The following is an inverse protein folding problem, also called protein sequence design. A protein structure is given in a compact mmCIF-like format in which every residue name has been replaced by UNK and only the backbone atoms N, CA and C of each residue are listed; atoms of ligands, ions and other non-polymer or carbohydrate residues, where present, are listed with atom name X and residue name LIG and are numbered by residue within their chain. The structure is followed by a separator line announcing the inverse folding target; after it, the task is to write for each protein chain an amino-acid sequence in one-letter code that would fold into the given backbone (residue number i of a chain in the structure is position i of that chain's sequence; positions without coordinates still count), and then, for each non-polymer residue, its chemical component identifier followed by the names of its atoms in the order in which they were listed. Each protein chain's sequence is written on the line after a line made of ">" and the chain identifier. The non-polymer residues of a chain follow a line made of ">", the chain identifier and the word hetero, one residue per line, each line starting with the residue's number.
data_IF_429447616194
#
_entry.id   IF_429447616194
#
_cell.length_a   1.000
_cell.length_b   1.000
_cell.length_c   1.000
_cell.angle_alpha   90.00
_cell.angle_beta   90.00
_cell.angle_gamma   90.00
#
_symmetry.space_group_name_H-M   'P 1'
#
loop_
_entity.id
_entity.type
_entity.pdbx_description
1 polymer ?
#
# COMPACT_ATOMS: atom_id res chain seq x y z
N UNK A 1 29.92 2.05 38.38
CA UNK A 1 30.66 2.33 36.78
C UNK A 1 29.41 0.97 35.70
N UNK A 2 28.30 1.56 35.51
CA UNK A 2 27.62 0.32 34.83
C UNK A 2 27.80 0.49 33.26
N UNK A 3 28.17 -0.58 32.75
CA UNK A 3 28.35 -0.60 31.71
C UNK A 3 27.24 -1.05 30.76
N UNK A 4 26.52 0.34 30.32
CA UNK A 4 25.04 0.54 29.38
C UNK A 4 25.71 -0.12 28.13
N UNK A 5 25.69 -1.93 28.01
CA UNK A 5 25.55 -2.09 26.69
C UNK A 5 25.00 -1.32 25.40
N UNK A 6 24.94 -0.81 24.93
CA UNK A 6 24.23 -0.19 23.70
C UNK A 6 23.94 -0.90 22.71
N UNK A 7 22.72 -1.63 22.93
CA UNK A 7 21.90 -2.65 21.64
C UNK A 7 22.68 -2.26 20.61
N UNK A 8 23.35 -2.68 19.28
CA UNK A 8 23.05 -2.58 18.11
C UNK A 8 21.91 -2.23 17.80
N UNK A 9 20.90 -0.98 17.47
CA UNK A 9 20.14 -0.96 16.66
C UNK A 9 20.57 -1.23 15.31
N UNK A 10 20.51 -2.71 15.07
CA UNK A 10 20.53 -3.47 13.51
C UNK A 10 20.34 -2.04 12.79
N UNK A 11 21.30 -1.51 12.29
CA UNK A 11 20.86 -0.82 11.15
C UNK A 11 20.12 -1.48 10.02
N UNK A 12 19.02 -0.72 9.82
CA UNK A 12 17.97 -1.44 8.64
C UNK A 12 18.65 -1.36 7.69
N UNK A 13 19.14 -2.30 6.57
CA UNK A 13 19.88 -2.02 5.17
C UNK A 13 18.93 -0.97 4.84
N UNK A 14 19.62 -0.24 4.01
CA UNK A 14 18.42 0.71 3.23
C UNK A 14 18.23 0.05 2.24
N UNK A 15 17.17 0.48 1.33
CA UNK A 15 15.88 -0.18 0.30
C UNK A 15 17.27 -0.56 -0.66
N UNK A 16 17.96 0.87 -1.65
CA UNK A 16 18.66 0.41 -2.49
C UNK A 16 19.70 -0.16 -2.04
N UNK A 17 20.16 -0.95 -0.73
CA UNK A 17 21.12 -2.26 -0.94
C UNK A 17 20.55 -3.39 -1.50
N UNK A 18 19.29 -3.70 -1.19
CA UNK A 18 18.22 -5.10 -1.46
C UNK A 18 18.73 -5.22 -2.79
N UNK A 19 19.02 -4.78 -4.05
CA UNK A 19 18.42 -5.37 -5.11
C UNK A 19 20.24 -5.86 -5.33
N UNK A 20 21.71 -4.91 -4.77
CA UNK A 20 22.90 -5.59 -5.17
C UNK A 20 23.23 -6.26 -4.17
N UNK A 21 22.22 -6.62 -2.74
CA UNK A 21 22.51 -7.80 -2.30
C UNK A 21 21.71 -9.42 -2.65
N UNK A 22 20.50 -8.87 -3.35
CA UNK A 22 19.29 -10.32 -3.87
C UNK A 22 20.61 -10.69 -4.94
N UNK A 23 20.92 -9.97 -6.22
CA UNK A 23 21.79 -10.02 -6.94
C UNK A 23 22.93 -10.75 -7.24
N UNK A 24 23.79 -10.40 -5.79
CA UNK A 24 25.15 -10.80 -5.06
C UNK A 24 24.67 -12.50 -4.26
N UNK A 25 24.00 -12.81 -3.83
CA UNK A 25 23.50 -13.83 -3.30
C UNK A 25 22.88 -14.46 -3.79
N UNK A 26 22.22 -14.76 -4.87
CA UNK A 26 21.10 -15.62 -5.55
C UNK A 26 22.39 -16.75 -6.10
N UNK A 27 21.20 -18.11 -6.29
CA UNK A 27 22.07 -19.72 -6.36
C UNK A 27 23.16 -19.21 -7.63
N UNK A 28 22.74 -18.42 -8.44
CA UNK A 28 23.59 -18.44 -9.58
C UNK A 28 24.92 -17.31 -9.54
N UNK A 29 25.61 -17.07 -8.55
CA UNK A 29 25.92 -16.27 -8.29
C UNK A 29 27.40 -16.58 -7.00
N UNK A 30 26.86 -16.01 -5.60
CA UNK A 30 28.07 -16.47 -4.32
C UNK A 30 26.89 -17.73 -3.74
N UNK A 31 25.82 -17.81 -4.12
CA UNK A 31 24.89 -18.45 -3.04
C UNK A 31 25.13 -19.03 -1.75
N UNK A 32 24.89 -17.35 -1.24
CA UNK A 32 24.48 -17.05 -0.20
C UNK A 32 23.06 -17.13 0.71
N UNK A 33 22.82 -18.30 0.58
CA UNK A 33 20.81 -18.14 0.46
C UNK A 33 20.29 -17.45 2.50
N UNK A 34 21.33 -17.24 3.24
CA UNK A 34 20.76 -16.48 4.66
C UNK A 34 21.03 -15.33 4.13
N UNK A 35 21.75 -14.55 3.01
CA UNK A 35 21.84 -13.05 2.90
C UNK A 35 20.44 -12.92 2.03
N UNK A 36 20.12 -14.04 0.49
CA UNK A 36 19.39 -14.20 0.14
C UNK A 36 17.55 -14.08 0.43
N UNK A 37 17.61 -14.77 1.55
CA UNK A 37 16.33 -15.12 2.16
C UNK A 37 15.89 -13.91 2.98
N UNK A 38 16.78 -13.25 3.98
CA UNK A 38 16.97 -12.05 4.86
C UNK A 38 16.62 -10.72 3.84
N UNK A 39 17.17 -10.40 2.82
CA UNK A 39 17.03 -9.22 1.91
C UNK A 39 15.82 -9.22 0.94
N UNK A 40 15.18 -10.69 0.39
CA UNK A 40 13.67 -10.76 0.31
C UNK A 40 12.52 -10.66 1.18
N UNK A 41 12.96 -11.22 2.84
CA UNK A 41 12.00 -11.01 3.50
C UNK A 41 12.35 -9.53 4.08
N UNK A 42 12.93 -8.66 3.85
CA UNK A 42 13.17 -7.61 4.04
C UNK A 42 12.58 -6.94 2.89
N UNK A 43 12.37 -6.61 1.65
CA UNK A 43 11.57 -6.65 0.23
C UNK A 43 10.67 -6.46 0.72
N UNK A 44 9.67 -7.57 1.28
CA UNK A 44 8.40 -8.21 1.24
C UNK A 44 7.79 -7.02 2.45
N UNK A 45 8.77 -6.94 3.70
CA UNK A 45 8.61 -6.12 4.72
C UNK A 45 8.11 -4.68 4.29
N UNK A 46 8.91 -4.26 3.60
CA UNK A 46 8.93 -2.89 2.75
C UNK A 46 7.53 -2.78 2.28
N UNK A 47 7.35 -3.68 1.06
CA UNK A 47 6.06 -3.30 0.48
C UNK A 47 4.75 -4.37 0.76
N UNK A 48 4.05 -4.46 1.50
CA UNK A 48 2.95 -4.95 1.98
C UNK A 48 1.92 -4.69 1.11
N UNK A 49 0.96 -5.66 0.80
CA UNK A 49 -0.35 -5.58 0.19
C UNK A 49 -1.39 -4.51 0.53
N UNK A 50 -1.27 -4.86 2.42
CA UNK A 50 -1.81 -4.01 3.08
C UNK A 50 -0.81 -2.71 3.70
N UNK A 51 -0.78 -1.60 2.99
CA UNK A 51 -0.01 -0.09 3.10
C UNK A 51 -0.78 0.48 4.10
N UNK A 52 0.09 1.26 5.19
CA UNK A 52 -0.42 2.08 5.93
C UNK A 52 -0.22 3.14 5.14
N UNK A 53 -1.01 4.60 5.40
CA UNK A 53 -0.85 5.51 4.92
C UNK A 53 0.65 6.15 4.61
N UNK A 54 1.52 6.58 3.82
CA UNK A 54 2.66 6.80 3.55
C UNK A 54 3.71 5.79 3.72
N UNK A 55 2.88 4.58 3.10
CA UNK A 55 4.41 3.59 3.29
C UNK A 55 4.82 3.63 2.06
N UNK A 56 4.29 4.57 1.02
CA UNK A 56 5.28 4.47 0.08
C UNK A 56 6.03 5.46 -0.43
N UNK A 57 5.92 6.35 0.09
CA UNK A 57 6.62 8.25 0.46
C UNK A 57 7.69 8.05 0.33
N UNK A 58 8.40 8.50 -0.91
CA UNK A 58 9.74 9.06 -0.72
C UNK A 58 10.96 7.91 -1.09
N UNK A 59 10.77 7.11 -2.03
CA UNK A 59 11.06 6.35 -2.54
C UNK A 59 11.78 7.03 -4.18
N UNK A 60 13.07 6.96 -4.29
CA UNK A 60 13.74 6.59 -5.88
C UNK A 60 12.93 6.22 -6.44
N UNK A 61 12.88 6.50 -8.15
CA UNK A 61 12.33 5.37 -8.79
C UNK A 61 13.33 4.52 -9.23
N UNK A 62 14.33 5.13 -9.64
CA UNK A 62 15.23 4.19 -9.93
C UNK A 62 15.68 2.58 -8.93
N UNK A 63 15.59 2.97 -7.37
CA UNK A 63 15.65 1.85 -6.03
C UNK A 63 14.59 1.23 -6.54
N UNK A 64 13.02 1.65 -6.88
CA UNK A 64 11.85 1.04 -7.28
C UNK A 64 12.21 0.24 -8.31
N UNK A 65 12.33 0.57 -9.63
CA UNK A 65 12.77 -0.10 -10.73
C UNK A 65 13.76 -1.24 -10.67
N UNK A 66 14.97 -0.96 -9.62
CA UNK A 66 16.11 -2.13 -9.65
C UNK A 66 15.29 -2.74 -8.98
N UNK A 67 14.78 -2.89 -8.10
CA UNK A 67 13.69 -4.08 -7.32
C UNK A 67 12.71 -4.51 -8.22
N UNK A 68 12.13 -4.07 -8.58
CA UNK A 68 11.31 -4.61 -9.95
C UNK A 68 11.59 -5.50 -10.88
N UNK A 69 13.22 -5.35 -11.28
CA UNK A 69 13.90 -6.30 -12.23
C UNK A 69 14.24 -7.31 -11.69
N UNK A 70 14.43 -7.35 -10.09
CA UNK A 70 14.59 -8.98 -9.26
C UNK A 70 13.61 -9.96 -9.48
N UNK A 71 12.36 -9.33 -10.34
CA UNK A 71 11.00 -10.58 -10.43
C UNK A 71 10.82 -11.61 -9.49
N UNK A 72 10.70 -10.84 -8.20
CA UNK A 72 10.60 -11.59 -6.76
C UNK A 72 9.11 -11.72 -6.91
N UNK A 73 8.77 -13.48 -6.73
CA UNK A 73 7.38 -13.43 -6.92
C UNK A 73 6.27 -12.84 -5.64
N UNK A 74 5.19 -11.73 -5.90
CA UNK A 74 4.59 -11.59 -4.67
C UNK A 74 4.95 -10.06 -4.05
N UNK A 75 6.16 -9.21 -5.37
CA UNK A 75 6.67 -7.76 -5.00
C UNK A 75 6.15 -7.41 -5.99
N UNK A 76 5.60 -7.40 -7.29
CA UNK A 76 5.40 -6.78 -7.68
C UNK A 76 4.30 -5.46 -8.14
N UNK A 77 3.11 -6.12 -7.76
CA UNK A 77 2.09 -5.22 -7.49
C UNK A 77 2.58 -3.83 -6.75
N UNK A 78 3.29 -4.06 -5.28
CA UNK A 78 3.23 -2.91 -4.24
C UNK A 78 4.32 -2.27 -5.08
N UNK A 79 5.23 -2.68 -5.26
CA UNK A 79 6.57 -2.38 -5.84
C UNK A 79 6.20 -1.24 -6.90
N UNK A 80 5.35 -1.70 -7.90
CA UNK A 80 4.36 -0.79 -9.30
C UNK A 80 3.77 0.31 -8.35
N UNK A 81 2.77 -0.12 -7.69
CA UNK A 81 2.27 1.12 -7.21
C UNK A 81 2.85 2.14 -6.44
N UNK A 82 4.04 1.95 -5.41
CA UNK A 82 5.12 2.61 -4.99
C UNK A 82 5.91 3.40 -5.99
N UNK A 83 6.24 3.04 -7.51
CA UNK A 83 6.59 3.56 -8.60
C UNK A 83 5.36 4.79 -9.25
N UNK A 84 4.41 4.21 -8.76
CA UNK A 84 3.48 5.16 -9.72
C UNK A 84 3.21 6.39 -9.01
N UNK A 85 3.98 6.32 -7.42
CA UNK A 85 3.75 7.97 -6.91
C UNK A 85 5.48 8.21 -6.39
N UNK A 86 6.15 8.17 -8.13
CA UNK A 86 7.75 8.78 -7.50
C UNK A 86 7.53 9.84 -8.62
N UNK A 87 7.75 11.30 -8.75
CA UNK A 87 8.10 12.09 -10.09
C UNK A 87 8.24 11.39 -11.13
N UNK A 88 9.65 10.24 -11.02
CA UNK A 88 9.87 10.24 -12.56
C UNK A 88 8.83 9.07 -13.16
N UNK A 89 7.47 8.90 -12.74
CA UNK A 89 6.44 8.11 -13.07
C UNK A 89 5.66 7.78 -14.57
N UNK A 90 5.83 8.87 -15.16
CA UNK A 90 5.29 9.35 -16.40
C UNK A 90 5.07 8.52 -17.08
N UNK A 91 5.72 7.64 -17.32
CA UNK A 91 5.25 5.99 -18.16
C UNK A 91 4.45 5.39 -17.72
N UNK A 92 3.86 5.99 -16.47
CA UNK A 92 2.56 4.73 -15.60
C UNK A 92 1.43 5.12 -15.10
N UNK A 93 1.25 6.88 -15.94
CA UNK A 93 0.22 8.00 -15.39
C UNK A 93 -1.17 7.02 -15.53
N UNK A 94 -1.20 6.58 -17.15
CA UNK A 94 -2.22 5.92 -17.25
C UNK A 94 -2.36 4.59 -16.80
N UNK A 95 -1.88 4.18 -15.56
CA UNK A 95 -1.81 2.88 -14.98
C UNK A 95 -2.90 3.57 -13.69
N UNK A 96 -2.24 4.85 -13.23
CA UNK A 96 -2.34 5.42 -11.72
C UNK A 96 -4.33 6.09 -12.41
N UNK A 97 -4.39 6.33 -13.61
CA UNK A 97 -5.71 7.16 -13.83
C UNK A 97 -6.29 5.92 -14.29
N UNK A 98 -6.66 4.62 -14.59
CA UNK A 98 -7.20 3.02 -14.65
C UNK A 98 -7.73 3.00 -12.81
N UNK A 99 -6.85 3.21 -12.18
CA UNK A 99 -7.16 3.14 -10.80
C UNK A 99 -8.27 4.43 -9.81
N UNK A 100 -7.92 5.34 -10.36
CA UNK A 100 -8.47 6.49 -10.16
C UNK A 100 -9.80 6.35 -10.28
N UNK A 101 -9.92 5.94 -12.06
CA UNK A 101 -11.17 6.08 -12.44
C UNK A 101 -12.42 4.88 -11.59
N UNK A 102 -11.49 4.06 -11.15
CA UNK A 102 -12.35 3.21 -10.44
C UNK A 102 -12.76 3.45 -8.90
N UNK A 103 -11.66 4.02 -8.27
CA UNK A 103 -11.65 4.31 -7.24
C UNK A 103 -12.73 5.77 -6.76
N UNK A 104 -12.22 6.63 -7.87
CA UNK A 104 -13.19 7.84 -7.13
C UNK A 104 -14.74 7.62 -6.85
N UNK A 105 -15.38 6.91 -8.02
CA UNK A 105 -16.97 7.13 -8.12
C UNK A 105 -16.96 6.30 -6.90
N UNK A 106 -16.26 5.20 -5.86
CA UNK A 106 -16.93 4.04 -4.92
C UNK A 106 -16.23 5.25 -3.51
N UNK A 107 -15.79 5.98 -3.75
CA UNK A 107 -15.15 7.20 -2.37
C UNK A 107 -16.47 7.79 -2.09
N UNK A 108 -16.99 8.49 -3.68
CA UNK A 108 -18.27 9.22 -3.09
C UNK A 108 -19.34 8.64 -3.44
N UNK A 109 -19.46 6.81 -3.30
CA UNK A 109 -20.65 6.48 -3.55
C UNK A 109 -20.65 5.58 -1.60
N UNK A 110 -21.41 6.50 -0.93
CA UNK A 110 -21.73 6.24 0.74
C UNK A 110 -21.67 5.06 0.80
N UNK A 111 -21.61 3.60 1.39
CA UNK A 111 -21.90 2.63 1.64
C UNK A 111 -22.79 2.75 2.71
N UNK A 112 -23.85 1.60 2.18
CA UNK A 112 -25.04 1.42 2.80
C UNK A 112 -24.83 0.18 4.03
N UNK A 113 -25.11 0.38 5.27
CA UNK A 113 -24.59 -0.79 6.72
C UNK A 113 -25.80 -1.49 6.57
N UNK A 114 -26.18 -2.56 7.52
CA UNK A 114 -26.34 -3.72 7.05
C UNK A 114 -27.82 -3.11 7.82
N UNK A 115 -27.89 -2.20 9.02
CA UNK A 115 -28.82 -1.56 9.80
C UNK A 115 -28.84 -0.38 9.77
N UNK A 116 -30.12 0.58 9.23
CA UNK A 116 -30.61 1.71 8.94
C UNK A 116 -29.90 2.55 9.95
N UNK A 117 -29.84 2.73 11.04
CA UNK A 117 -29.79 3.56 12.01
C UNK A 117 -27.78 3.52 11.94
N UNK A 118 -27.33 1.93 11.45
CA UNK A 118 -26.00 3.02 11.53
C UNK A 118 -25.26 3.10 10.13
N UNK A 119 -26.47 2.82 9.06
CA UNK A 119 -26.35 3.62 7.37
C UNK A 119 -26.68 5.45 7.95
N UNK A 120 -27.48 6.14 8.82
CA UNK A 120 -27.55 7.12 9.20
C UNK A 120 -26.80 7.57 9.59
N UNK A 121 -25.60 7.04 10.50
CA UNK A 121 -24.39 6.88 11.42
C UNK A 121 -22.93 7.33 10.03
N UNK A 122 -23.06 6.22 9.51
CA UNK A 122 -22.14 6.65 8.05
C UNK A 122 -22.36 7.58 7.24
N UNK A 123 -23.74 8.13 7.10
CA UNK A 123 -23.87 9.24 6.05
C UNK A 123 -23.94 10.46 6.94
N UNK A 124 -24.41 10.55 7.93
CA UNK A 124 -23.62 11.75 8.99
C UNK A 124 -22.59 12.12 8.92
N UNK A 125 -21.16 10.96 8.74
CA UNK A 125 -20.11 11.34 9.45
C UNK A 125 -18.90 10.99 8.45
N UNK A 126 -19.51 10.64 7.08
CA UNK A 126 -18.88 10.18 5.71
C UNK A 126 -17.84 11.44 4.87
N UNK A 127 -18.74 12.85 5.10
CA UNK A 127 -17.98 13.74 4.28
C UNK A 127 -16.26 14.17 5.39
N UNK A 128 -16.81 13.78 6.82
CA UNK A 128 -15.81 14.76 7.74
C UNK A 128 -14.38 13.70 8.15
N UNK A 129 -15.28 12.04 8.07
CA UNK A 129 -14.28 11.00 8.32
C UNK A 129 -13.69 10.82 7.08
N UNK A 130 -14.09 10.90 5.88
CA UNK A 130 -13.68 10.15 4.58
C UNK A 130 -13.21 10.75 3.46
N UNK A 131 -13.92 11.74 3.14
CA UNK A 131 -14.23 12.95 1.66
C UNK A 131 -12.98 14.37 2.00
N UNK A 132 -13.21 14.40 3.18
CA UNK A 132 -12.79 15.62 3.60
C UNK A 132 -11.12 15.35 4.09
N UNK A 133 -10.90 14.31 4.81
CA UNK A 133 -9.35 13.97 4.54
C UNK A 133 -8.51 13.42 3.51
N UNK A 134 -9.75 12.75 2.42
CA UNK A 134 -9.56 12.31 1.40
C UNK A 134 -9.15 13.75 0.16
N UNK A 135 -9.79 14.77 0.43
CA UNK A 135 -9.65 16.10 -0.79
C UNK A 135 -8.95 17.24 -0.10
N UNK A 136 -8.13 17.18 1.15
CA UNK A 136 -7.61 18.30 1.75
C UNK A 136 -6.52 18.53 1.37
N UNK A 137 -5.83 19.76 1.16
CA UNK A 137 -4.45 20.24 0.38
C UNK A 137 -3.21 19.53 0.64
N UNK A 138 -3.33 18.60 1.60
CA UNK A 138 -1.82 17.58 1.97
C UNK A 138 -2.83 15.88 1.86
N UNK A 139 -4.29 16.49 1.11
CA UNK A 139 -4.63 14.84 0.67
C UNK A 139 -4.18 14.13 -0.51
N UNK A 140 -3.46 13.56 -0.05
CA UNK A 140 -2.66 12.75 -0.91
C UNK A 140 -4.02 11.56 -1.10
N UNK A 141 -4.77 11.43 -0.61
CA UNK A 141 -5.89 10.33 -0.53
C UNK A 141 -6.53 10.01 -1.69
N UNK A 142 -7.12 11.36 -2.62
CA UNK A 142 -7.33 11.02 -4.53
C UNK A 142 -6.33 10.05 -4.88
N UNK A 143 -4.81 10.32 -4.90
CA UNK A 143 -4.02 10.03 -5.45
C UNK A 143 -3.37 8.43 -5.03
N UNK A 144 -3.43 8.05 -3.84
CA UNK A 144 -3.03 6.96 -3.46
C UNK A 144 -4.60 6.07 -3.06
N UNK A 145 -4.97 5.68 -3.74
CA UNK A 145 -6.53 4.81 -3.74
C UNK A 145 -6.14 3.82 -1.89
N UNK A 146 -4.72 2.86 -2.69
CA UNK A 146 -4.93 1.73 -2.00
C UNK A 146 -5.01 2.03 -0.14
N UNK A 147 -4.18 3.19 0.07
CA UNK A 147 -3.60 3.81 1.27
C UNK A 147 -5.21 4.21 1.83
N UNK A 148 -5.77 5.36 1.14
CA UNK A 148 -6.70 5.53 1.49
C UNK A 148 -8.33 4.79 1.76
N UNK A 149 -8.11 3.60 1.26
CA UNK A 149 -9.06 2.37 1.58
C UNK A 149 -8.48 1.34 3.14
N UNK A 150 -6.90 1.79 3.25
CA UNK A 150 -6.46 0.88 4.80
C UNK A 150 -6.95 2.30 5.68
N UNK A 151 -6.69 3.15 5.62
CA UNK A 151 -7.24 4.56 5.92
C UNK A 151 -8.68 4.33 6.79
N UNK A 152 -9.66 4.18 5.66
CA UNK A 152 -11.43 3.95 5.80
C UNK A 152 -11.24 2.96 6.87
N UNK A 153 -10.90 1.59 6.43
CA UNK A 153 -10.71 0.74 7.09
C UNK A 153 -10.60 1.19 8.65
N UNK A 154 -9.84 1.91 9.43
CA UNK A 154 -8.87 1.95 10.22
C UNK A 154 -9.49 2.97 11.02
N UNK A 155 -10.50 3.46 10.55
CA UNK A 155 -11.04 4.82 10.88
C UNK A 155 -12.15 3.86 12.69
N UNK A 156 -11.91 4.97 13.58
CA UNK A 156 -12.92 3.96 14.86
C UNK A 156 -14.29 4.48 14.69
N UNK A 157 -15.07 3.92 13.44
CA UNK A 157 -16.29 3.60 13.22
C UNK A 157 -17.51 3.62 14.58
N UNK A 158 -16.62 2.54 15.61
CA UNK A 158 -17.96 2.40 16.80
C UNK A 158 -18.09 3.32 17.53
N UNK A 159 -16.96 4.53 17.82
CA UNK A 159 -17.09 5.53 18.88
C UNK A 159 -17.73 6.95 17.71
N UNK A 160 -18.11 6.53 16.70
CA UNK A 160 -19.29 6.98 15.80
C UNK A 160 -20.53 6.59 15.91
N UNK A 161 -20.52 5.59 16.54
CA UNK A 161 -22.44 4.96 16.70
C UNK A 161 -22.53 3.57 15.80
N UNK A 162 -21.33 2.85 15.35
CA UNK A 162 -21.42 1.65 14.57
C UNK A 162 -21.27 0.29 14.82
N UNK A 163 -22.34 -0.35 15.03
CA UNK A 163 -22.01 -1.54 15.46
C UNK A 163 -21.64 -2.35 15.08
N UNK A 164 -20.81 -3.05 16.32
CA UNK A 164 -19.38 -4.04 15.76
C UNK A 164 -19.77 -5.12 14.32
N UNK A 165 -20.87 -5.76 14.27
CA UNK A 165 -21.47 -6.16 12.99
C UNK A 165 -21.22 -5.20 11.59
N UNK A 166 -21.69 -4.27 11.43
CA UNK A 166 -21.86 -3.00 10.30
C UNK A 166 -20.24 -2.43 10.25
N UNK A 167 -19.63 -2.89 11.42
CA UNK A 167 -18.24 -1.82 11.02
C UNK A 167 -17.31 -3.22 10.54
N UNK A 168 -17.36 -4.48 10.55
CA UNK A 168 -17.05 -5.65 10.52
C UNK A 168 -17.37 -5.68 8.80
N UNK A 169 -18.32 -5.55 8.55
CA UNK A 169 -19.33 -5.66 6.98
C UNK A 169 -18.56 -4.85 6.38
N UNK A 170 -18.55 -3.48 6.75
CA UNK A 170 -18.02 -2.43 6.14
C UNK A 170 -16.95 -2.62 5.66
N UNK A 171 -15.66 -3.03 6.75
CA UNK A 171 -14.32 -3.68 6.57
C UNK A 171 -13.97 -4.12 5.61
N UNK A 172 -15.07 -5.43 5.42
CA UNK A 172 -15.08 -6.44 4.64
C UNK A 172 -15.65 -5.88 2.84
N UNK A 173 -16.42 -5.01 2.97
CA UNK A 173 -16.26 -4.53 1.25
C UNK A 173 -15.14 -3.38 0.94
N UNK A 174 -14.52 -2.90 1.72
CA UNK A 174 -13.59 -2.09 1.24
C UNK A 174 -12.14 -2.99 1.18
N UNK A 175 -12.37 -3.90 1.87
CA UNK A 175 -11.15 -5.17 1.76
C UNK A 175 -11.29 -5.67 0.32
N UNK A 176 -12.68 -6.50 -0.01
CA UNK A 176 -13.01 -6.95 -1.31
C UNK A 176 -12.40 -5.82 -2.55
N UNK A 177 -12.67 -4.17 -2.36
CA UNK A 177 -12.05 -3.34 -3.49
C UNK A 177 -10.95 -3.12 -3.19
N UNK A 178 -10.39 -2.90 -2.32
CA UNK A 178 -8.97 -2.81 -2.56
C UNK A 178 -8.62 -4.30 -3.28
N UNK A 179 -8.68 -5.54 -2.84
CA UNK A 179 -8.36 -6.51 -3.57
C UNK A 179 -8.49 -6.53 -5.20
N UNK A 180 -9.50 -5.99 -5.14
CA UNK A 180 -10.28 -5.76 -7.17
C UNK A 180 -9.18 -4.42 -7.71
N UNK A 181 -8.55 -3.35 -6.87
CA UNK A 181 -7.81 -2.25 -7.28
C UNK A 181 -6.08 -3.44 -7.81
N UNK A 182 -5.79 -3.77 -6.35
CA UNK A 182 -4.41 -4.91 -6.65
C UNK A 182 -4.32 -5.53 -8.00
N UNK A 183 -6.05 -6.51 -8.06
CA UNK A 183 -5.88 -7.35 -9.62
C UNK A 183 -5.91 -6.57 -10.82
N UNK A 184 -6.70 -5.60 -10.38
CA UNK A 184 -6.58 -4.26 -12.01
C UNK A 184 -4.84 -4.36 -12.02
N UNK A 185 -4.45 -3.96 -10.64
CA UNK A 185 -2.48 -3.17 -11.43
C UNK A 185 -2.07 -4.34 -11.59
N UNK A 186 -2.04 -5.47 -11.00
CA UNK A 186 -1.44 -6.73 -11.30
C UNK A 186 -1.42 -7.30 -12.65
N UNK A 187 -3.14 -7.03 -12.99
CA UNK A 187 -3.30 -7.11 -14.54
C UNK A 187 -2.37 -6.23 -15.65
N UNK A 188 -2.71 -4.85 -15.45
CA UNK A 188 -2.07 -4.22 -16.34
C UNK A 188 -0.30 -4.29 -15.91
N UNK A 189 0.13 -4.37 -14.99
CA UNK A 189 1.44 -4.71 -15.03
C UNK A 189 2.18 -5.91 -16.14
N UNK A 190 1.23 -7.04 -16.09
CA UNK A 190 1.51 -8.57 -16.43
C UNK A 190 1.48 -7.95 -18.59
N UNK A 191 0.35 -7.02 -18.55
CA UNK A 191 0.24 -6.75 -19.89
C UNK A 191 1.38 -6.11 -20.18
N UNK A 192 2.10 -5.12 -19.39
CA UNK A 192 3.37 -4.33 -20.06
C UNK A 192 4.80 -5.25 -19.85
N UNK A 193 4.86 -6.65 -19.95
CA UNK A 193 5.87 -7.13 -19.54
C UNK A 193 7.40 -7.03 -18.70
N UNK A 194 6.97 -5.62 -17.37
CA UNK A 194 7.44 -5.60 -16.40
C UNK A 194 8.52 -6.67 -16.22
#
# INVERSE_FOLDING_TARGET
>A
MAHLQRQPHAARLPLSAIAPIVRAAAPAALDIPAAYNAAIARLRAAFPDEPRPGTYEGYDASTLRALLALRIPGTARPLTYALLHTPEADQYEDLLEVLLDRFTPRLFTMPAARHMHCTNRIVHQWDEMVLQPALSANGAGLGVPIETLERIKSLPWTDHGLCAPCVDALKEEWTGFQTELWEVLGRLVSEREL
#
